data_IF_634046811554
#
_entry.id   IF_634046811554
#
_cell.length_a   1.000
_cell.length_b   1.000
_cell.length_c   1.000
_cell.angle_alpha   90.00
_cell.angle_beta   90.00
_cell.angle_gamma   90.00
#
_symmetry.space_group_name_H-M   'P 1'
#
loop_
_entity.id
_entity.type
_entity.pdbx_description
1 polymer ?
#
# COMPACT_ATOMS: atom_id res chain seq x y z
N UNK A 1 -4.73 1.63 0.01
CA UNK A 1 -3.77 0.42 -0.13
C UNK A 1 -2.45 1.05 -0.37
N UNK A 2 -1.52 0.22 -0.42
CA UNK A 2 -0.39 0.25 -1.46
C UNK A 2 -0.27 0.20 -2.79
N UNK A 3 0.93 1.06 -3.13
CA UNK A 3 1.56 0.16 -4.91
C UNK A 3 0.83 -1.07 -5.39
N UNK A 4 1.70 -2.38 -4.98
CA UNK A 4 1.23 -3.42 -5.20
C UNK A 4 -0.20 -3.67 -5.40
N UNK A 5 -0.95 -2.91 -4.00
CA UNK A 5 -2.64 -3.57 -4.14
C UNK A 5 -2.85 -2.72 -4.87
N UNK A 6 -3.01 -1.65 -5.37
CA UNK A 6 -3.35 -0.52 -6.39
C UNK A 6 -3.59 -1.49 -8.01
N UNK A 7 -1.64 -1.31 -8.09
CA UNK A 7 -1.88 -2.87 -9.14
C UNK A 7 -2.21 -3.54 -9.63
N UNK A 8 -2.72 -4.56 -8.49
CA UNK A 8 -3.48 -5.59 -8.21
C UNK A 8 -4.99 -5.20 -8.60
N UNK A 9 -5.52 -4.44 -8.05
CA UNK A 9 -7.02 -4.08 -8.50
C UNK A 9 -6.84 -3.32 -9.94
N UNK A 10 -6.25 -2.33 -10.70
CA UNK A 10 -6.40 -2.36 -11.81
C UNK A 10 -6.33 -3.18 -13.06
N UNK A 11 -5.70 -4.69 -12.63
CA UNK A 11 -5.38 -4.89 -13.55
C UNK A 11 -6.65 -5.88 -14.16
N UNK A 12 -7.97 -5.81 -12.74
CA UNK A 12 -8.89 -7.42 -12.90
C UNK A 12 -9.36 -5.85 -13.87
N UNK A 13 -9.43 -4.52 -14.16
CA UNK A 13 -10.12 -3.81 -15.29
C UNK A 13 -9.58 -3.62 -16.37
N UNK A 14 -8.51 -3.42 -16.34
CA UNK A 14 -7.32 -2.80 -17.66
C UNK A 14 -6.13 -3.38 -17.63
N UNK A 15 -5.28 -3.58 -17.95
CA UNK A 15 -4.15 -4.51 -18.00
C UNK A 15 -2.82 -3.57 -19.12
N UNK A 16 -3.21 -2.13 -19.57
CA UNK A 16 -2.64 -1.76 -20.29
C UNK A 16 -1.71 -0.57 -19.23
N UNK A 17 -0.46 -0.76 -19.01
CA UNK A 17 0.56 -0.46 -18.18
C UNK A 17 -0.04 1.08 -17.66
N UNK A 18 -0.05 2.25 -18.78
CA UNK A 18 -0.27 3.38 -18.54
C UNK A 18 -1.64 3.51 -17.72
N UNK A 19 -2.44 2.64 -17.66
CA UNK A 19 -3.85 2.65 -16.65
C UNK A 19 -3.58 2.20 -15.18
N UNK A 20 -2.49 0.97 -15.10
CA UNK A 20 -1.63 0.39 -14.27
C UNK A 20 -0.62 1.63 -13.40
N UNK A 21 0.04 2.41 -14.39
CA UNK A 21 0.49 3.41 -13.90
C UNK A 21 -0.21 4.47 -13.05
N UNK A 22 -1.29 5.30 -13.60
CA UNK A 22 -2.40 5.86 -13.47
C UNK A 22 -2.38 5.69 -12.01
N UNK A 23 -3.24 3.94 -12.02
CA UNK A 23 -3.70 4.07 -10.69
C UNK A 23 -2.85 3.57 -9.30
N UNK A 24 -0.99 3.74 -9.52
CA UNK A 24 -0.26 4.16 -8.46
C UNK A 24 0.71 5.37 -8.54
N UNK A 25 -0.04 6.21 -9.31
CA UNK A 25 0.87 7.57 -9.33
C UNK A 25 -0.18 8.52 -8.26
N UNK A 26 -0.70 8.29 -7.67
CA UNK A 26 -0.95 9.21 -6.26
C UNK A 26 -0.54 8.82 -5.37
N UNK A 27 0.04 7.58 -5.29
CA UNK A 27 0.96 7.11 -3.89
C UNK A 27 3.06 7.64 -4.68
N UNK A 28 2.72 6.98 -5.59
CA UNK A 28 4.23 7.41 -6.22
C UNK A 28 4.57 8.96 -6.09
N UNK A 29 3.89 9.60 -6.18
CA UNK A 29 3.66 11.19 -5.60
C UNK A 29 3.64 11.41 -4.06
N UNK A 30 3.30 10.89 -3.35
CA UNK A 30 3.45 11.11 -2.32
C UNK A 30 4.28 10.56 -1.72
N UNK A 31 4.69 9.67 -2.30
CA UNK A 31 6.33 8.79 -1.89
C UNK A 31 7.66 10.14 -2.22
N UNK A 32 7.19 10.65 -3.17
CA UNK A 32 8.59 11.61 -4.10
C UNK A 32 7.98 13.03 -3.25
N UNK A 33 6.79 13.25 -2.63
CA UNK A 33 6.90 14.45 -2.27
C UNK A 33 6.10 15.70 -3.18
N UNK A 34 5.83 15.51 -4.63
CA UNK A 34 6.23 16.49 -5.47
C UNK A 34 4.50 17.04 -5.43
N UNK A 35 4.46 18.18 -5.55
CA UNK A 35 3.31 19.31 -5.51
C UNK A 35 2.48 18.93 -6.22
N UNK A 36 2.28 18.99 -7.97
CA UNK A 36 1.52 18.53 -8.37
C UNK A 36 1.73 17.19 -9.47
N UNK A 37 -0.09 16.88 -9.59
CA UNK A 37 -0.19 15.85 -10.97
C UNK A 37 -1.39 16.40 -11.53
N UNK A 38 -0.61 16.48 -12.93
CA UNK A 38 -1.56 16.61 -14.45
C UNK A 38 -1.27 16.21 -15.31
N UNK A 39 -1.88 14.43 -14.94
CA UNK A 39 -1.87 13.23 -15.88
C UNK A 39 -2.76 14.47 -17.34
N UNK A 40 -1.69 14.25 -18.32
CA UNK A 40 -2.37 14.80 -19.76
C UNK A 40 -2.84 13.70 -20.86
N UNK A 41 -2.21 12.45 -20.52
CA UNK A 41 -2.79 11.23 -21.05
C UNK A 41 -4.05 10.74 -20.57
N UNK A 42 -4.66 10.61 -21.26
CA UNK A 42 -6.36 10.21 -20.84
C UNK A 42 -6.57 8.43 -20.44
N UNK A 43 -5.73 7.94 -20.44
CA UNK A 43 -5.79 6.15 -20.00
C UNK A 43 -4.88 6.62 -18.46
N UNK A 44 -3.90 7.30 -18.31
CA UNK A 44 -3.23 7.51 -17.09
C UNK A 44 -4.10 7.80 -16.39
N UNK A 45 -5.11 9.45 -16.43
CA UNK A 45 -6.48 9.59 -15.58
C UNK A 45 -7.36 9.15 -15.28
N UNK A 46 -7.71 8.06 -16.43
CA UNK A 46 -8.67 6.84 -15.94
C UNK A 46 -7.90 6.09 -14.84
N UNK A 47 -6.74 5.81 -14.73
CA UNK A 47 -6.13 5.05 -13.89
C UNK A 47 -5.98 5.88 -12.36
N UNK A 48 -5.56 7.17 -12.29
CA UNK A 48 -5.97 7.93 -10.64
C UNK A 48 -7.56 7.79 -10.81
N UNK A 49 -8.39 7.77 -11.92
CA UNK A 49 -9.61 8.10 -10.86
C UNK A 49 -10.10 6.15 -10.38
N UNK A 50 -9.51 5.11 -10.94
CA UNK A 50 -9.70 3.97 -10.20
C UNK A 50 -8.96 4.07 -9.22
N UNK A 51 -7.34 4.57 -8.77
CA UNK A 51 -6.76 4.28 -7.38
C UNK A 51 -7.99 5.51 -6.73
N UNK A 52 -8.47 6.45 -7.05
CA UNK A 52 -9.32 7.19 -5.66
C UNK A 52 -10.61 6.09 -5.53
N UNK A 53 -11.58 4.99 -6.30
CA UNK A 53 -11.95 4.29 -6.43
C UNK A 53 -11.96 3.05 -5.63
N UNK A 54 -10.68 2.76 -5.69
CA UNK A 54 -10.06 1.49 -5.17
C UNK A 54 -9.73 1.84 -3.51
N UNK A 55 -9.21 3.03 -3.38
CA UNK A 55 -8.88 3.37 -2.18
C UNK A 55 -10.34 3.57 -0.78
N UNK A 56 -11.32 4.38 -1.41
CA UNK A 56 -12.67 4.33 -0.93
C UNK A 56 -12.96 2.69 -0.54
N UNK A 57 -12.87 2.16 -2.24
CA UNK A 57 -13.74 0.73 -1.73
C UNK A 57 -12.93 -0.26 -1.09
N UNK A 58 -11.43 -0.01 -0.32
CA UNK A 58 -10.77 -0.83 0.31
C UNK A 58 -11.01 -0.81 1.90
N UNK A 59 -10.95 0.81 2.11
CA UNK A 59 -10.95 1.50 3.51
C UNK A 59 -11.97 1.10 3.61
N UNK A 60 -13.41 1.22 3.08
CA UNK A 60 -14.82 1.39 3.66
C UNK A 60 -14.94 -0.54 3.63
N UNK A 61 -13.89 -1.75 3.07
CA UNK A 61 -14.25 -2.93 3.28
C UNK A 61 -14.32 -3.52 4.89
N UNK A 62 -15.10 -4.16 5.21
CA UNK A 62 -15.33 -4.15 6.28
C UNK A 62 -14.14 -5.53 7.02
N UNK A 63 -13.86 -6.05 6.34
CA UNK A 63 -12.32 -7.17 6.73
C UNK A 63 -11.59 -6.24 7.23
N UNK A 64 -10.84 -5.10 6.67
CA UNK A 64 -9.63 -4.43 6.73
C UNK A 64 -10.16 -3.31 7.78
N UNK A 65 -11.26 -3.02 8.29
CA UNK A 65 -11.88 -2.33 9.49
C UNK A 65 -11.62 -2.37 10.35
N UNK A 66 -12.42 -4.58 10.49
CA UNK A 66 -12.08 -5.13 11.91
C UNK A 66 -10.92 -5.22 12.12
N UNK A 67 -9.74 -5.63 10.64
CA UNK A 67 -8.68 -5.98 11.25
C UNK A 67 -7.96 -4.61 11.76
N UNK A 68 -7.86 -3.43 10.75
CA UNK A 68 -7.70 -2.01 11.72
C UNK A 68 -7.77 -2.20 13.22
N UNK A 69 -8.76 -2.09 13.64
CA UNK A 69 -9.53 -2.07 15.13
C UNK A 69 -9.02 -3.08 15.64
N UNK A 70 -8.76 -4.12 15.61
CA UNK A 70 -8.27 -5.67 16.16
C UNK A 70 -6.82 -5.06 16.56
N UNK A 71 -6.37 -5.01 15.46
CA UNK A 71 -5.06 -4.89 15.43
C UNK A 71 -4.49 -3.45 16.47
N UNK A 72 -5.48 -2.11 16.55
CA UNK A 72 -5.42 -1.28 17.64
C UNK A 72 -5.19 -1.92 18.72
N UNK A 73 -6.52 -2.94 19.39
CA UNK A 73 -6.27 -3.17 20.65
C UNK A 73 -5.16 -4.41 20.60
N UNK A 74 -4.93 -5.02 20.31
CA UNK A 74 -3.59 -5.77 20.53
C UNK A 74 -2.56 -4.98 21.10
N UNK A 75 -1.89 -3.98 19.86
CA UNK A 75 -0.64 -3.31 20.30
C UNK A 75 -1.13 -2.39 21.32
N UNK A 76 -2.57 -1.94 21.49
CA UNK A 76 -2.49 -1.51 23.00
C UNK A 76 -2.15 -1.93 24.00
N UNK A 77 -2.86 -3.36 24.26
CA UNK A 77 -2.47 -4.31 25.45
C UNK A 77 -0.60 -4.27 25.50
N UNK A 78 -0.43 -4.54 23.89
CA UNK A 78 1.20 -4.26 24.20
C UNK A 78 2.01 -3.16 24.56
N UNK A 79 1.24 -2.31 24.75
CA UNK A 79 1.66 -0.53 25.70
C UNK A 79 1.98 0.38 24.41
N UNK A 80 1.85 0.15 23.62
CA UNK A 80 2.03 1.39 22.28
C UNK A 80 0.76 1.94 22.22
N UNK A 81 1.14 3.25 22.64
CA UNK A 81 0.67 5.09 22.59
C UNK A 81 -0.23 5.24 21.12
N UNK A 82 -1.66 5.49 21.46
CA UNK A 82 -2.81 5.53 20.76
C UNK A 82 -2.18 6.53 19.14
N UNK A 83 -1.58 7.18 19.20
CA UNK A 83 -0.73 7.75 18.04
C UNK A 83 -0.22 6.99 16.61
N UNK A 84 1.06 6.19 17.35
CA UNK A 84 1.44 5.63 16.55
C UNK A 84 0.85 4.12 16.50
N UNK A 85 0.11 3.38 17.68
CA UNK A 85 -0.72 2.57 17.24
C UNK A 85 -2.29 2.59 16.07
N UNK A 86 -2.52 3.76 16.07
CA UNK A 86 -3.56 3.67 15.04
C UNK A 86 -2.61 3.70 13.88
N UNK A 87 -1.48 3.93 13.46
CA UNK A 87 -0.97 4.51 12.49
C UNK A 87 -0.55 3.27 11.59
N UNK A 88 0.19 2.22 13.03
CA UNK A 88 1.09 1.18 12.69
C UNK A 88 -0.40 0.37 12.12
N UNK A 89 -1.44 0.16 12.85
CA UNK A 89 -2.71 -0.80 12.36
C UNK A 89 -3.12 -0.31 11.09
N UNK A 90 -2.81 1.06 10.62
CA UNK A 90 -3.52 0.78 9.10
C UNK A 90 -2.21 0.74 8.39
N UNK A 91 -1.15 1.71 8.55
CA UNK A 91 -0.31 1.82 7.33
C UNK A 91 0.51 0.49 7.35
N UNK A 92 0.70 -0.39 8.70
CA UNK A 92 1.82 -1.83 8.80
C UNK A 92 0.74 -2.66 7.90
N UNK A 93 -0.68 -2.78 8.26
CA UNK A 93 -1.75 -3.89 7.49
C UNK A 93 -1.44 -3.64 5.52
N UNK A 94 -1.36 -2.20 5.14
CA UNK A 94 -0.86 -1.83 3.78
C UNK A 94 0.41 -2.45 3.38
N UNK A 95 0.94 -2.07 4.26
CA UNK A 95 2.34 -2.87 3.53
C UNK A 95 2.59 -3.90 3.44
N UNK A 96 2.33 -4.97 4.40
CA UNK A 96 2.07 -6.45 4.37
C UNK A 96 1.13 -6.54 3.44
N UNK A 97 0.21 -6.24 3.14
CA UNK A 97 -0.72 -6.46 2.22
C UNK A 97 0.24 -6.56 0.70
N UNK A 98 0.43 -5.27 0.77
CA UNK A 98 1.69 -5.46 -0.77
C UNK A 98 3.10 -6.63 -0.78
N UNK A 99 3.50 -7.01 0.73
CA UNK A 99 4.58 -8.04 0.81
C UNK A 99 4.13 -9.39 0.26
N UNK A 100 2.53 -9.71 1.22
CA UNK A 100 1.92 -10.51 0.31
C UNK A 100 1.59 -10.66 -0.91
N UNK A 101 0.99 -9.56 -1.56
CA UNK A 101 0.84 -9.85 -3.36
C UNK A 101 1.91 -9.78 -4.11
N UNK A 102 2.97 -9.19 -3.06
CA UNK A 102 4.45 -9.23 -4.31
C UNK A 102 4.83 -11.18 -4.29
N UNK A 103 4.04 -11.84 -4.12
CA UNK A 103 4.30 -13.44 -4.31
C UNK A 103 3.63 -13.63 -5.70
N UNK A 104 2.68 -13.31 -6.25
CA UNK A 104 2.23 -13.57 -7.46
C UNK A 104 3.36 -12.94 -8.73
N UNK A 105 3.97 -13.09 -9.41
CA UNK A 105 4.80 -13.37 -10.34
C UNK A 105 4.16 -12.22 -11.45
N UNK A 106 3.07 -12.79 -12.26
CA UNK A 106 2.39 -12.20 -12.85
C UNK A 106 1.76 -10.61 -12.70
N UNK A 107 1.17 -10.17 -11.64
CA UNK A 107 0.63 -8.92 -10.90
C UNK A 107 2.82 -8.02 -10.73
N UNK A 108 3.36 -8.65 -9.86
CA UNK A 108 5.25 -8.25 -10.53
C UNK A 108 5.15 -7.52 -11.81
N UNK A 109 5.15 -8.63 -12.32
CA UNK A 109 5.84 -7.99 -14.26
C UNK A 109 4.84 -6.79 -14.54
N UNK A 110 3.33 -6.83 -14.48
CA UNK A 110 2.43 -5.67 -14.57
C UNK A 110 3.11 -4.29 -14.22
N UNK A 111 3.13 -4.42 -12.84
CA UNK A 111 3.80 -3.31 -11.82
C UNK A 111 5.24 -2.92 -12.36
N UNK A 112 5.78 -4.08 -12.42
CA UNK A 112 7.43 -3.54 -13.35
C UNK A 112 7.60 -2.74 -14.86
N UNK A 113 6.56 -3.27 -15.56
CA UNK A 113 5.58 -2.97 -16.93
C UNK A 113 5.30 -1.53 -16.73
N UNK A 114 4.69 -1.09 -15.75
CA UNK A 114 4.32 0.13 -15.60
C UNK A 114 5.11 1.23 -15.03
N UNK A 115 6.04 0.75 -14.50
CA UNK A 115 6.96 1.87 -14.28
C UNK A 115 8.32 2.19 -14.72
N UNK A 116 8.01 1.27 -16.01
CA UNK A 116 8.89 1.47 -17.44
C UNK A 116 8.31 2.62 -18.05
N UNK A 117 7.44 3.17 -17.84
CA UNK A 117 6.56 3.95 -18.96
C UNK A 117 7.27 5.56 -18.88
N UNK A 118 7.89 5.69 -20.02
CA UNK A 118 8.08 7.57 -19.78
C UNK A 118 7.20 8.19 -20.20
N UNK A 119 6.85 9.44 -19.31
CA UNK A 119 5.74 10.15 -19.53
C UNK A 119 6.59 11.67 -18.74
N UNK A 120 6.04 12.68 -19.16
CA UNK A 120 6.28 13.98 -18.84
C UNK A 120 6.36 14.11 -17.30
N UNK A 121 6.84 13.41 -16.22
CA UNK A 121 6.32 13.69 -14.86
C UNK A 121 7.24 14.31 -13.92
N UNK A 122 7.00 14.81 -12.79
CA UNK A 122 8.15 15.39 -11.98
C UNK A 122 9.27 14.89 -11.94
N UNK A 123 10.08 15.14 -11.47
CA UNK A 123 11.44 14.78 -11.94
C UNK A 123 11.59 13.78 -10.40
N UNK A 124 10.62 14.11 -8.89
CA UNK A 124 10.96 13.39 -7.66
C UNK A 124 10.55 11.95 -7.99
N UNK A 125 9.18 12.02 -9.29
CA UNK A 125 8.03 11.11 -9.25
C UNK A 125 9.08 10.36 -10.06
N UNK A 126 9.57 10.98 -11.11
CA UNK A 126 10.75 9.86 -11.99
C UNK A 126 11.95 9.34 -11.41
N UNK A 127 12.41 9.63 -10.22
CA UNK A 127 13.66 9.20 -9.49
C UNK A 127 13.17 7.82 -8.88
N UNK A 128 12.00 8.47 -8.19
CA UNK A 128 11.28 7.06 -7.15
C UNK A 128 10.65 5.81 -8.01
N UNK A 129 10.21 6.02 -9.46
CA UNK A 129 10.08 5.58 -10.17
C UNK A 129 11.52 4.30 -10.69
N UNK A 130 12.37 4.89 -10.95
CA UNK A 130 13.73 4.21 -11.83
C UNK A 130 13.99 3.83 -10.21
N UNK A 131 14.29 4.41 -8.94
CA UNK A 131 14.25 3.06 -8.20
C UNK A 131 14.15 1.93 -7.71
N UNK A 132 12.58 2.13 -7.80
CA UNK A 132 11.27 0.64 -8.03
C UNK A 132 11.43 -0.31 -8.93
N UNK A 133 11.53 0.24 -10.12
CA UNK A 133 11.82 -0.41 -11.59
C UNK A 133 13.02 -1.21 -11.20
N UNK A 134 14.11 -0.47 -10.91
CA UNK A 134 15.52 -1.32 -10.55
C UNK A 134 15.56 -2.49 -9.49
N UNK A 135 14.53 -1.99 -8.27
CA UNK A 135 14.37 -2.92 -7.42
C UNK A 135 13.24 -3.90 -7.67
N UNK A 136 12.64 -3.84 -8.85
CA UNK A 136 11.33 -4.69 -8.92
C UNK A 136 10.30 -3.82 -7.86
N UNK A 137 9.36 -5.62 -7.05
CA UNK A 137 8.53 -5.47 -6.31
C UNK A 137 8.97 -5.47 -4.72
N UNK A 138 8.08 -4.53 -4.14
CA UNK A 138 8.55 -4.47 -2.57
C UNK A 138 9.14 -5.61 -2.05
N UNK A 139 9.47 -6.76 -2.24
CA UNK A 139 9.91 -7.69 -1.48
C UNK A 139 10.14 -7.40 -0.23
N UNK A 140 10.41 -6.47 0.17
CA UNK A 140 11.12 -6.21 1.82
C UNK A 140 9.73 -6.27 2.86
N UNK A 141 8.31 -5.92 1.74
CA UNK A 141 7.44 -5.76 2.59
C UNK A 141 6.86 -7.37 2.87
N UNK A 142 7.66 -8.21 2.35
CA UNK A 142 7.32 -9.96 3.09
C UNK A 142 8.16 -9.83 4.62
N UNK A 143 8.97 -9.43 5.03
CA UNK A 143 9.86 -9.17 6.36
C UNK A 143 9.05 -8.43 6.82
N UNK A 144 8.09 -8.50 8.52
CA UNK A 144 8.11 -7.46 9.01
C UNK A 144 9.11 -6.94 10.03
N UNK A 145 10.26 -6.97 10.10
CA UNK A 145 11.32 -6.63 10.37
C UNK A 145 11.14 -5.33 9.38
N UNK A 146 11.85 -5.87 8.15
CA UNK A 146 11.69 -4.25 7.38
C UNK A 146 10.89 -3.32 7.05
N UNK A 147 9.21 -4.25 7.51
CA UNK A 147 8.43 -3.51 7.56
C UNK A 147 8.33 -1.97 8.87
N UNK A 148 8.58 -3.06 9.90
CA UNK A 148 8.91 -1.87 11.22
C UNK A 148 9.59 -0.93 10.87
N UNK A 149 11.05 -0.69 10.19
CA UNK A 149 11.78 0.19 9.68
C UNK A 149 11.57 1.00 8.38
N UNK A 150 10.32 0.51 7.76
CA UNK A 150 9.82 1.24 6.90
C UNK A 150 8.71 1.85 7.93
N UNK A 151 8.05 1.78 8.45
CA UNK A 151 7.07 2.35 9.27
C UNK A 151 7.44 3.32 10.32
N UNK A 152 9.08 3.13 11.44
CA UNK A 152 9.82 3.88 11.81
C UNK A 152 10.24 5.47 10.98
N UNK A 153 10.50 5.01 9.41
CA UNK A 153 10.72 6.20 8.46
C UNK A 153 9.76 6.96 7.83
N UNK A 154 8.52 6.42 7.46
CA UNK A 154 7.35 7.25 7.06
C UNK A 154 6.63 7.92 8.25
N UNK A 155 6.99 7.28 9.56
CA UNK A 155 6.19 7.86 10.41
C UNK A 155 6.75 9.12 11.17
N UNK A 156 8.43 8.96 11.32
CA UNK A 156 9.29 9.59 12.04
C UNK A 156 9.40 11.24 11.74
N UNK A 157 8.60 11.23 10.69
CA UNK A 157 8.38 12.91 10.24
C UNK A 157 6.77 13.58 10.97
N UNK A 158 6.40 12.59 11.89
CA UNK A 158 4.68 13.04 12.59
C UNK A 158 5.07 12.39 13.73
N UNK A 159 5.73 13.44 15.08
CA UNK A 159 5.95 13.11 16.23
C UNK A 159 5.17 12.38 16.96
N UNK A 160 3.47 13.11 16.57
CA UNK A 160 2.25 11.84 17.71
C UNK A 160 1.83 10.79 16.94
N UNK A 161 2.87 10.77 15.96
CA UNK A 161 2.80 9.37 15.09
C UNK A 161 4.30 8.43 15.04
N UNK A 162 4.93 8.58 15.44
CA UNK A 162 6.84 8.25 15.32
C UNK A 162 6.43 7.60 16.78
N UNK A 163 7.15 5.94 16.30
CA UNK A 163 6.63 4.88 17.39
C UNK A 163 8.14 5.52 18.40
N UNK A 164 8.41 5.38 19.89
CA UNK A 164 9.07 5.55 20.53
C UNK A 164 10.25 4.29 21.09
N UNK A 165 11.54 4.44 20.78
CA UNK A 165 12.08 3.15 21.07
C UNK A 165 11.92 1.68 21.59
N UNK A 166 10.93 1.84 22.56
CA UNK A 166 10.61 1.11 23.37
C UNK A 166 9.00 0.53 22.67
N UNK A 167 8.63 1.24 21.93
CA UNK A 167 7.47 0.52 21.25
C UNK A 167 7.78 -0.13 19.77
N UNK A 168 9.26 -0.31 19.55
CA UNK A 168 9.87 -0.80 18.70
C UNK A 168 9.09 -2.30 18.20
N UNK A 169 9.77 -2.82 19.67
CA UNK A 169 9.89 -4.38 19.86
C UNK A 169 8.41 -4.68 19.62
N UNK A 170 7.46 -4.29 20.74
CA UNK A 170 5.98 -4.82 20.51
C UNK A 170 5.12 -4.72 19.19
N UNK A 171 5.59 -3.48 18.27
CA UNK A 171 5.09 -3.20 16.35
C UNK A 171 6.00 -4.70 16.22
N UNK A 172 7.30 -5.14 15.98
CA UNK A 172 7.70 -6.13 15.24
C UNK A 172 6.90 -7.15 15.41
N UNK A 173 6.86 -7.39 16.85
CA UNK A 173 6.09 -8.61 17.04
C UNK A 173 4.85 -8.67 17.03
N UNK A 174 3.92 -8.01 16.79
CA UNK A 174 2.83 -7.84 16.52
C UNK A 174 2.59 -7.80 14.74
N UNK A 175 3.52 -7.06 13.74
CA UNK A 175 3.59 -7.24 12.45
C UNK A 175 3.85 -8.89 12.17
N UNK A 176 4.59 -9.58 12.63
CA UNK A 176 4.80 -11.05 12.46
C UNK A 176 3.48 -11.61 12.55
N UNK A 177 2.76 -11.19 13.82
CA UNK A 177 1.22 -12.46 13.82
C UNK A 177 0.21 -11.67 13.10
N UNK A 178 0.46 -10.35 12.46
CA UNK A 178 -0.72 -9.73 11.23
C UNK A 178 -0.55 -10.08 10.24
N UNK A 179 1.10 -10.44 9.83
CA UNK A 179 1.46 -11.29 9.00
C UNK A 179 0.95 -12.53 8.65
N UNK A 180 0.97 -13.46 9.42
CA UNK A 180 0.48 -15.06 9.46
C UNK A 180 -1.02 -14.77 9.04
N UNK A 181 -1.88 -13.92 10.13
CA UNK A 181 -3.35 -13.41 9.90
C UNK A 181 -3.68 -13.08 8.58
N UNK A 182 -2.94 -11.85 7.99
CA UNK A 182 -3.20 -11.56 6.65
C UNK A 182 -2.95 -12.29 5.59
N UNK A 183 -2.20 -13.32 5.77
CA UNK A 183 -2.33 -14.42 4.80
C UNK A 183 -3.13 -15.73 4.51
N UNK A 184 -3.44 -15.77 6.02
CA UNK A 184 -4.77 -16.73 5.94
C UNK A 184 -5.91 -16.50 5.44
N UNK A 185 -6.50 -14.73 5.61
CA UNK A 185 -7.30 -14.09 5.51
C UNK A 185 -7.43 -13.81 3.76
N UNK A 186 -6.39 -13.58 3.19
CA UNK A 186 -6.10 -12.14 1.74
C UNK A 186 -7.43 -12.89 0.72
N UNK A 187 -7.11 -14.24 0.34
CA UNK A 187 -8.19 -14.66 -0.58
C UNK A 187 -9.70 -13.89 -0.20
N UNK A 188 -10.02 -13.88 1.29
CA UNK A 188 -11.41 -13.30 1.45
C UNK A 188 -11.38 -11.59 1.79
N UNK A 189 -10.41 -11.48 1.63
CA UNK A 189 -10.21 -9.88 1.19
C UNK A 189 -10.25 -9.28 -0.15
N UNK A 190 -9.48 -10.37 -1.00
CA UNK A 190 -9.52 -10.32 -2.15
C UNK A 190 -11.09 -9.97 -2.90
N UNK A 191 -11.64 -10.82 -2.09
CA UNK A 191 -12.87 -11.44 -3.00
C UNK A 191 -14.10 -10.50 -2.57
N UNK A 192 -13.91 -9.51 -1.15
CA UNK A 192 -14.83 -8.97 -0.58
C UNK A 192 -13.69 -7.06 -1.48
N UNK A 193 -12.98 -7.31 -1.69
CA UNK A 193 -12.88 -6.27 -2.32
C UNK A 193 -13.13 -6.02 -3.84
N UNK A 194 -12.69 -7.24 -4.75
CA UNK A 194 -13.26 -7.26 -5.79
C UNK A 194 -15.25 -7.09 -5.98
N UNK A 195 -16.05 -7.47 -5.11
CA UNK A 195 -17.37 -7.45 -5.15
C UNK A 195 -17.58 -6.01 -4.93
N UNK A 196 -17.22 -5.13 -3.93
CA UNK A 196 -17.37 -3.74 -4.13
C UNK A 196 -16.79 -2.91 -5.04
N UNK A 197 -15.65 -3.28 -5.75
CA UNK A 197 -15.42 -3.17 -6.89
C UNK A 197 -16.55 -3.35 -7.96
N UNK A 198 -17.10 -4.43 -8.04
CA UNK A 198 -17.78 -4.47 -9.24
C UNK A 198 -19.33 -3.86 -9.39
N UNK A 199 -20.01 -3.55 -7.85
CA UNK A 199 -20.93 -3.20 -7.50
C UNK A 199 -21.16 -1.26 -8.06
N UNK A 200 -22.24 -0.97 -8.50
CA UNK A 200 -22.42 0.26 -9.26
C UNK A 200 -22.60 1.15 -7.91
N UNK A 201 -21.48 2.08 -8.45
CA UNK A 201 -21.31 3.70 -7.32
C UNK A 201 -22.89 4.26 -7.17
#
# INVERSE_FOLDING_TARGET
MNLLGHAMVARWFDRDPYFVLGAMLPDLRTIARASALVPRHGVVASGVAMHHRTDAAFHGLPEFVAACVHAGEELAADGVRRGPRLAVAHVGLELLLDGELAHDAALVDDFVAALAIELPLDAGVREVMTRLHRRGAPHGHRDPHEVQQRLAHVLGRHPRLTPMPEELMPIRAWLERAQARLRAELPRWIDGLRSRMDAPA
#
